data_IF_881286479853
#
_entry.id   IF_881286479853
#
_cell.length_a   1.000
_cell.length_b   1.000
_cell.length_c   1.000
_cell.angle_alpha   90.00
_cell.angle_beta   90.00
_cell.angle_gamma   90.00
#
_symmetry.space_group_name_H-M   'P 1'
#
loop_
_entity.id
_entity.type
_entity.pdbx_description
1 polymer ?
#
# COMPACT_ATOMS: atom_id res chain seq x y z
N UNK A 1 10.19 -12.13 -2.14
CA UNK A 1 8.75 -12.13 -2.31
C UNK A 1 8.45 -10.98 -2.12
N UNK A 2 7.54 -10.28 -3.07
CA UNK A 2 6.71 -9.18 -2.36
C UNK A 2 5.43 -9.33 -2.27
N UNK A 3 4.67 -8.72 -1.29
CA UNK A 3 3.15 -8.88 -0.86
C UNK A 3 2.65 -10.34 -0.46
N UNK A 4 3.71 -11.68 0.00
CA UNK A 4 3.12 -12.74 0.15
C UNK A 4 1.46 -12.70 0.87
N UNK A 5 0.55 -13.00 0.77
CA UNK A 5 -0.31 -13.10 1.86
C UNK A 5 -0.18 -14.49 2.94
N UNK A 6 -0.16 -13.87 4.17
CA UNK A 6 0.00 -14.92 5.17
C UNK A 6 -0.43 -16.68 4.77
N UNK A 7 -1.51 -16.43 4.14
CA UNK A 7 -2.06 -18.02 3.87
C UNK A 7 -0.89 -18.59 2.41
N UNK A 8 0.02 -18.46 1.87
CA UNK A 8 0.78 -18.68 0.64
C UNK A 8 1.71 -19.42 1.58
N UNK A 9 1.82 -20.59 0.60
CA UNK A 9 2.20 -21.72 0.61
C UNK A 9 3.81 -21.68 -0.11
N UNK A 10 4.60 -21.17 0.76
CA UNK A 10 6.30 -20.93 0.49
C UNK A 10 6.97 -22.19 0.27
N UNK A 11 6.71 -23.21 1.63
CA UNK A 11 7.18 -24.64 2.38
C UNK A 11 8.27 -25.38 0.86
N UNK A 12 7.70 -25.20 -0.59
CA UNK A 12 9.14 -26.09 -1.35
C UNK A 12 9.85 -25.17 -1.64
N UNK A 13 9.91 -23.80 -1.17
CA UNK A 13 11.45 -23.22 -1.39
C UNK A 13 12.75 -23.68 0.01
N UNK A 14 13.64 -23.38 -0.22
CA UNK A 14 14.53 -22.97 0.99
C UNK A 14 14.01 -21.65 1.42
N UNK A 15 13.92 -21.76 2.76
CA UNK A 15 13.61 -20.48 3.59
C UNK A 15 14.80 -19.45 3.54
N UNK A 16 16.01 -20.45 3.78
CA UNK A 16 16.98 -19.11 3.80
C UNK A 16 17.57 -18.22 2.97
N UNK A 17 16.48 -18.80 1.57
CA UNK A 17 17.14 -17.89 0.01
C UNK A 17 15.98 -17.44 -0.11
N UNK A 18 14.77 -17.24 1.09
CA UNK A 18 13.20 -16.61 0.77
C UNK A 18 13.28 -15.16 1.68
N UNK A 19 13.10 -13.93 1.15
CA UNK A 19 13.09 -12.65 2.04
C UNK A 19 11.40 -12.32 1.04
N UNK A 20 11.30 -11.59 2.45
CA UNK A 20 9.68 -11.41 2.29
C UNK A 20 9.49 -9.96 2.64
N UNK A 21 8.99 -9.27 1.77
CA UNK A 21 8.56 -7.41 1.48
C UNK A 21 6.99 -7.44 1.88
N UNK A 22 6.81 -7.05 2.85
CA UNK A 22 5.28 -6.65 2.88
C UNK A 22 5.25 -5.18 3.47
N UNK A 23 4.04 -4.60 2.95
CA UNK A 23 3.82 -3.39 3.71
C UNK A 23 2.72 -3.51 5.02
N UNK A 24 1.74 -4.51 5.11
CA UNK A 24 0.89 -4.68 6.01
C UNK A 24 1.37 -5.21 7.20
N UNK A 25 1.38 -4.26 8.29
CA UNK A 25 1.83 -5.08 9.44
C UNK A 25 1.26 -6.52 9.93
N UNK A 26 0.55 -6.66 10.14
CA UNK A 26 -0.27 -8.03 10.38
C UNK A 26 0.55 -9.55 9.49
N UNK A 27 0.35 -8.93 8.14
CA UNK A 27 0.89 -10.17 7.26
C UNK A 27 3.12 -10.18 7.61
N UNK A 28 3.35 -9.31 7.75
CA UNK A 28 4.75 -9.17 8.40
C UNK A 28 4.80 -10.19 9.93
N UNK A 29 4.32 -9.97 10.67
CA UNK A 29 4.19 -10.57 12.08
C UNK A 29 3.71 -11.65 11.83
N UNK A 30 3.06 -11.95 11.08
CA UNK A 30 2.52 -13.28 10.55
C UNK A 30 3.94 -14.59 9.82
N UNK A 31 4.68 -13.46 8.68
CA UNK A 31 5.61 -14.17 8.37
C UNK A 31 7.10 -14.39 9.41
N UNK A 32 7.36 -12.97 10.44
CA UNK A 32 8.11 -13.41 10.97
C UNK A 32 7.89 -14.29 11.83
N UNK A 33 6.83 -14.66 12.64
CA UNK A 33 6.68 -15.43 13.24
C UNK A 33 6.93 -17.02 12.88
N UNK A 34 6.48 -17.25 11.17
CA UNK A 34 7.01 -18.27 10.55
C UNK A 34 8.67 -18.43 10.10
N UNK A 35 9.16 -17.92 10.81
CA UNK A 35 10.50 -17.73 10.59
C UNK A 35 11.12 -17.13 9.39
N UNK A 36 10.76 -16.45 8.30
CA UNK A 36 11.09 -15.73 7.30
C UNK A 36 11.91 -14.24 7.83
N UNK A 37 12.79 -14.13 6.95
CA UNK A 37 13.71 -13.24 7.11
C UNK A 37 12.57 -11.54 6.28
N UNK A 38 12.29 -11.13 6.62
CA UNK A 38 11.87 -9.50 6.82
C UNK A 38 13.01 -8.91 6.13
N UNK A 39 12.40 -7.99 5.25
CA UNK A 39 13.28 -6.98 4.29
C UNK A 39 12.45 -5.82 3.86
N UNK A 40 12.50 -4.65 4.62
CA UNK A 40 11.94 -3.29 4.75
C UNK A 40 12.08 -2.66 3.02
N UNK A 41 13.66 -2.67 2.46
CA UNK A 41 14.16 -2.22 1.60
C UNK A 41 14.64 -3.73 0.78
N UNK A 42 13.84 -4.27 -0.52
CA UNK A 42 14.46 -5.11 -1.03
C UNK A 42 15.97 -5.22 -1.68
N UNK A 43 16.77 -6.02 -1.26
CA UNK A 43 17.88 -5.58 -2.19
C UNK A 43 18.03 -6.81 -3.42
N UNK A 44 18.46 -6.79 -4.14
CA UNK A 44 19.04 -7.85 -5.90
C UNK A 44 18.93 -9.04 -5.29
N UNK A 45 18.19 -9.88 -6.51
CA UNK A 45 18.07 -11.27 -6.00
C UNK A 45 17.67 -11.71 -7.56
N UNK A 46 17.99 -13.12 -7.54
CA UNK A 46 17.62 -13.90 -8.65
C UNK A 46 16.27 -13.89 -9.25
N UNK A 47 15.53 -14.01 -8.67
CA UNK A 47 14.20 -13.76 -8.55
C UNK A 47 13.37 -12.99 -8.30
N UNK A 48 12.50 -12.67 -8.47
CA UNK A 48 11.22 -11.42 -7.77
C UNK A 48 10.00 -12.25 -8.31
N UNK A 49 8.68 -12.47 -6.94
CA UNK A 49 7.77 -13.12 -6.79
C UNK A 49 6.79 -11.88 -6.27
N UNK A 50 6.32 -11.38 -7.50
CA UNK A 50 5.06 -10.23 -6.78
C UNK A 50 3.46 -11.30 -6.71
N UNK A 51 2.56 -11.07 -5.48
CA UNK A 51 1.81 -11.41 -5.33
C UNK A 51 0.87 -10.22 -5.10
N UNK A 52 -0.05 -10.60 -6.27
CA UNK A 52 -1.07 -9.61 -6.89
C UNK A 52 -1.90 -9.12 -5.77
N UNK A 53 -1.67 -7.41 -5.10
CA UNK A 53 -3.07 -7.09 -4.25
C UNK A 53 -4.11 -6.52 -4.86
N UNK A 54 -5.19 -6.32 -4.17
CA UNK A 54 -6.41 -5.11 -5.08
C UNK A 54 -5.90 -4.11 -5.60
N UNK A 55 -5.30 -3.69 -4.76
CA UNK A 55 -4.91 -2.42 -4.84
C UNK A 55 -4.28 -1.99 -6.30
N UNK A 56 -4.84 -1.95 -7.37
CA UNK A 56 -3.61 -1.86 -8.71
C UNK A 56 -2.64 -0.82 -8.66
N UNK A 57 -2.68 0.60 -8.24
CA UNK A 57 -1.23 1.46 -8.24
C UNK A 57 -0.26 0.56 -7.09
N UNK A 58 -0.72 -0.36 -5.95
CA UNK A 58 0.08 -0.79 -5.59
C UNK A 58 0.71 -2.22 -6.52
N UNK A 59 0.12 -2.87 -7.18
CA UNK A 59 0.16 -4.14 -7.85
C UNK A 59 1.19 -2.98 -8.90
N UNK A 60 0.88 -2.38 -9.81
CA UNK A 60 2.16 -1.49 -10.91
C UNK A 60 3.40 -1.70 -9.84
N UNK A 61 3.57 -0.43 -8.48
CA UNK A 61 4.85 0.02 -7.88
C UNK A 61 5.49 -1.49 -7.34
N UNK A 62 4.57 -2.75 -6.96
CA UNK A 62 5.38 -3.73 -7.07
C UNK A 62 6.26 -4.54 -8.22
N UNK A 63 5.38 -4.65 -9.23
CA UNK A 63 6.33 -5.03 -10.53
C UNK A 63 7.01 -4.41 -10.80
N UNK A 64 7.30 -3.01 -11.13
CA UNK A 64 8.25 -2.34 -11.55
C UNK A 64 9.34 -2.21 -9.89
N UNK A 65 9.06 -2.39 -9.44
CA UNK A 65 10.21 -2.99 -8.14
C UNK A 65 10.63 -4.38 -8.24
N UNK A 66 10.01 -5.36 -8.72
CA UNK A 66 10.53 -6.40 -9.24
C UNK A 66 11.11 -6.46 -10.15
N UNK A 67 10.81 -5.86 -11.40
CA UNK A 67 12.10 -5.84 -12.94
C UNK A 67 13.35 -5.16 -12.64
N UNK A 68 13.12 -4.13 -11.53
CA UNK A 68 14.51 -3.50 -11.15
C UNK A 68 15.42 -4.56 -10.40
N UNK A 69 14.66 -5.36 -9.63
CA UNK A 69 15.64 -6.31 -8.29
C UNK A 69 16.08 -7.29 -9.31
N UNK A 70 15.10 -7.93 -10.59
CA UNK A 70 15.81 -9.24 -10.79
C UNK A 70 15.50 -9.89 -11.96
N UNK A 71 16.40 -10.34 -12.67
CA UNK A 71 16.29 -10.81 -14.09
C UNK A 71 14.95 -11.78 -14.18
N UNK A 72 14.45 -12.36 -13.45
CA UNK A 72 13.37 -13.11 -13.50
C UNK A 72 11.98 -12.55 -12.54
N UNK A 73 10.89 -12.04 -13.28
CA UNK A 73 9.83 -11.77 -12.74
C UNK A 73 8.91 -12.32 -12.35
N UNK A 74 8.21 -12.87 -11.38
CA UNK A 74 7.35 -13.91 -11.10
C UNK A 74 5.91 -12.94 -10.60
N UNK A 75 4.66 -13.06 -11.70
CA UNK A 75 3.36 -12.42 -10.54
C UNK A 75 2.31 -13.49 -11.08
N UNK A 76 2.09 -13.32 -8.92
CA UNK A 76 1.04 -14.90 -8.84
C UNK A 76 0.06 -13.90 -8.67
N UNK A 77 -1.34 -14.55 -8.85
CA UNK A 77 -2.48 -13.53 -8.53
C UNK A 77 -4.00 -14.24 -8.57
N UNK A 78 -4.89 -13.83 -8.25
CA UNK A 78 -6.10 -14.52 -8.17
C UNK A 78 -6.77 -13.75 -8.86
N UNK A 79 -7.91 -14.06 -9.64
CA UNK A 79 -8.57 -13.41 -10.86
C UNK A 79 -9.64 -11.91 -10.03
N UNK A 80 -10.06 -12.61 -8.70
CA UNK A 80 -10.79 -11.75 -7.64
C UNK A 80 -9.91 -10.37 -7.47
N UNK A 81 -8.51 -10.70 -7.39
CA UNK A 81 -7.46 -9.33 -7.22
C UNK A 81 -6.81 -8.63 -8.02
N UNK A 82 -7.56 -9.39 -9.59
CA UNK A 82 -7.29 -8.12 -10.65
C UNK A 82 -5.71 -8.84 -11.31
N UNK A 83 -5.72 -10.30 -11.34
CA UNK A 83 -4.76 -10.73 -12.16
C UNK A 83 -5.02 -10.42 -13.14
N UNK A 84 -6.07 -10.71 -14.05
CA UNK A 84 -6.33 -11.13 -15.69
C UNK A 84 -6.32 -9.43 -16.19
N UNK A 85 -6.48 -8.05 -15.39
CA UNK A 85 -6.38 -6.72 -15.58
C UNK A 85 -4.82 -6.51 -15.88
N UNK A 86 -4.19 -7.10 -14.75
CA UNK A 86 -2.53 -6.65 -14.82
C UNK A 86 -2.01 -7.33 -15.99
N UNK A 87 -2.25 -8.61 -16.49
CA UNK A 87 -1.88 -9.57 -17.37
C UNK A 87 -1.98 -9.22 -18.88
N UNK A 88 -3.13 -8.40 -18.93
CA UNK A 88 -3.73 -7.47 -20.46
C UNK A 88 -2.22 -5.72 -20.15
N UNK A 89 -1.89 -5.38 -19.44
CA UNK A 89 -1.58 -4.15 -19.23
C UNK A 89 0.03 -4.21 -19.46
N UNK A 90 0.67 -6.01 -18.94
CA UNK A 90 1.67 -6.52 -18.66
C UNK A 90 1.89 -6.64 -20.09
N UNK A 91 1.19 -7.56 -20.66
CA UNK A 91 1.06 -8.20 -22.14
C UNK A 91 1.72 -6.95 -23.59
N UNK A 92 1.27 -5.85 -23.07
CA UNK A 92 0.74 -4.47 -23.80
C UNK A 92 2.47 -4.06 -23.76
N UNK A 93 3.19 -4.59 -23.07
CA UNK A 93 4.65 -3.69 -22.58
C UNK A 93 5.81 -4.46 -23.52
N UNK A 94 5.36 -6.01 -22.73
CA UNK A 94 5.87 -7.47 -22.79
C UNK A 94 5.64 -8.59 -23.65
N UNK A 95 5.61 -8.65 -25.06
CA UNK A 95 4.40 -9.67 -25.69
C UNK A 95 4.81 -10.83 -25.48
N UNK A 96 6.25 -11.13 -24.93
CA UNK A 96 7.11 -12.31 -24.62
C UNK A 96 6.65 -12.66 -22.92
N UNK A 97 6.05 -12.52 -22.70
CA UNK A 97 4.62 -13.03 -21.00
C UNK A 97 4.06 -14.10 -21.30
N UNK A 98 5.20 -15.15 -20.33
CA UNK A 98 4.40 -16.44 -20.20
C UNK A 98 3.91 -16.79 -19.13
N UNK A 99 2.74 -17.64 -19.31
CA UNK A 99 2.12 -17.87 -17.40
C UNK A 99 1.07 -19.29 -18.02
N UNK A 100 0.55 -19.56 -16.40
CA UNK A 100 -0.22 -20.49 -16.25
C UNK A 100 -1.71 -19.87 -15.78
N UNK A 101 -2.58 -20.70 -16.18
CA UNK A 101 -4.04 -20.58 -15.61
C UNK A 101 -4.20 -21.81 -14.59
N UNK A 102 -4.69 -21.48 -13.64
CA UNK A 102 -5.09 -23.20 -12.86
C UNK A 102 -6.05 -22.68 -11.62
N UNK A 103 -7.26 -23.00 -12.29
CA UNK A 103 -8.51 -22.54 -11.34
C UNK A 103 -9.10 -21.05 -11.24
N UNK A 104 -9.35 -20.52 -10.24
CA UNK A 104 -9.00 -18.85 -10.05
C UNK A 104 -7.67 -18.23 -10.52
N UNK A 105 -6.76 -18.78 -9.96
CA UNK A 105 -5.04 -18.45 -9.91
C UNK A 105 -4.52 -18.22 -11.40
N UNK A 106 -3.94 -17.74 -11.51
CA UNK A 106 -2.51 -17.11 -12.51
C UNK A 106 -0.86 -16.77 -11.64
N UNK A 107 0.03 -17.37 -12.71
CA UNK A 107 1.12 -17.26 -12.80
C UNK A 107 1.80 -16.86 -14.12
N UNK A 108 2.13 -15.58 -14.24
CA UNK A 108 2.90 -15.05 -15.37
C UNK A 108 4.56 -15.00 -14.70
N UNK A 109 5.53 -14.88 -15.90
CA UNK A 109 6.99 -14.99 -15.79
C UNK A 109 7.43 -14.26 -17.22
N UNK A 110 8.29 -13.53 -16.54
CA UNK A 110 9.10 -12.60 -17.77
C UNK A 110 10.46 -12.03 -17.11
N UNK A 111 11.33 -11.56 -17.89
CA UNK A 111 12.73 -11.08 -17.99
C UNK A 111 12.53 -9.81 -17.08
N UNK A 112 13.09 -9.35 -16.58
CA UNK A 112 13.00 -8.21 -15.38
C UNK A 112 13.75 -7.02 -16.71
N UNK A 113 13.89 -6.13 -16.05
CA UNK A 113 14.93 -4.51 -16.46
C UNK A 113 13.59 -4.03 -16.78
N UNK A 114 14.04 -2.83 -17.74
CA UNK A 114 13.18 -1.59 -17.98
C UNK A 114 11.56 -2.16 -18.53
N UNK A 115 11.64 -0.76 -18.35
CA UNK A 115 9.69 -0.60 -19.45
C UNK A 115 8.58 -0.76 -18.07
N UNK A 116 9.10 -0.53 -17.19
CA UNK A 116 7.95 -0.42 -15.63
C UNK A 116 8.55 1.29 -15.07
N UNK A 117 9.03 2.00 -15.88
CA UNK A 117 10.04 2.93 -14.46
C UNK A 117 8.40 4.02 -14.60
N UNK A 118 7.32 3.92 -15.37
CA UNK A 118 6.46 4.81 -15.09
C UNK A 118 5.16 4.10 -13.87
N UNK A 119 5.25 2.89 -13.81
CA UNK A 119 4.81 2.08 -12.56
C UNK A 119 4.93 2.29 -11.80
N UNK A 120 6.37 2.44 -11.33
CA UNK A 120 7.35 3.11 -9.89
C UNK A 120 6.77 3.82 -9.09
N UNK A 121 6.07 3.42 -7.72
CA UNK A 121 5.80 4.51 -6.58
C UNK A 121 6.92 5.66 -6.37
N UNK A 122 7.03 6.81 -6.65
CA UNK A 122 7.71 8.01 -5.84
C UNK A 122 7.44 8.06 -4.69
N UNK A 123 6.90 7.41 -3.53
CA UNK A 123 6.40 7.17 -2.01
C UNK A 123 5.35 7.97 -2.01
N UNK A 124 5.30 8.39 -0.85
CA UNK A 124 4.26 9.43 -0.43
C UNK A 124 3.93 10.64 -1.67
N UNK A 125 2.71 11.16 -1.86
CA UNK A 125 2.15 12.34 -2.44
C UNK A 125 1.39 12.72 -2.15
N UNK A 126 1.23 14.13 -2.58
CA UNK A 126 0.07 14.93 -2.20
C UNK A 126 -1.10 14.31 -2.96
N UNK A 127 -2.35 14.18 -1.93
CA UNK A 127 -3.70 13.87 -2.46
C UNK A 127 -4.82 14.56 -2.69
N UNK A 128 -5.94 14.03 -2.64
CA UNK A 128 -7.26 15.25 -2.30
C UNK A 128 -7.69 15.97 -1.05
N UNK A 129 -7.88 17.20 -1.15
CA UNK A 129 -8.13 17.54 0.63
C UNK A 129 -6.96 17.62 1.27
N UNK A 130 -5.70 18.00 1.26
CA UNK A 130 -4.84 18.66 1.59
C UNK A 130 -4.21 16.74 2.48
N UNK A 131 -4.53 15.54 2.02
CA UNK A 131 -3.88 14.50 2.51
C UNK A 131 -2.37 13.96 2.01
N UNK A 132 -2.05 12.93 2.58
CA UNK A 132 -0.92 12.29 1.56
C UNK A 132 -1.40 11.24 1.41
N UNK A 133 -0.95 10.59 0.52
CA UNK A 133 -1.67 9.37 -0.33
C UNK A 133 -0.33 8.60 -0.12
N UNK A 134 -0.05 7.00 -0.77
CA UNK A 134 0.86 6.41 -1.42
C UNK A 134 0.42 4.97 -1.81
N UNK A 135 0.41 4.32 -2.58
CA UNK A 135 -0.12 2.91 -3.25
C UNK A 135 -0.16 2.26 -2.12
N UNK A 136 -1.63 1.23 -1.86
CA UNK A 136 -2.06 0.57 -0.95
C UNK A 136 -2.10 1.38 0.46
N UNK A 137 -1.98 2.32 0.56
CA UNK A 137 -2.90 2.96 1.69
C UNK A 137 -4.69 3.26 1.59
N UNK A 138 -5.04 2.62 2.45
CA UNK A 138 -6.56 2.86 2.56
C UNK A 138 -7.12 4.44 2.08
N UNK A 139 -8.61 4.29 1.47
CA UNK A 139 -8.96 6.13 0.81
C UNK A 139 -7.89 6.86 -0.19
N UNK A 140 -6.88 6.22 -0.47
CA UNK A 140 -5.89 6.72 -1.65
C UNK A 140 -6.29 8.00 -2.35
N UNK A 141 -7.44 7.79 -3.29
CA UNK A 141 -7.95 8.64 -4.30
C UNK A 141 -8.60 10.14 -3.04
N UNK A 142 -9.00 9.88 -2.02
CA UNK A 142 -9.54 11.03 -1.52
C UNK A 142 -10.79 10.21 -0.33
N UNK A 143 -11.19 11.29 0.84
CA UNK A 143 -11.57 11.06 1.77
C UNK A 143 -12.97 9.84 1.92
N UNK A 144 -13.07 8.50 2.26
CA UNK A 144 -13.86 8.17 2.13
C UNK A 144 -15.35 8.19 2.85
N UNK A 145 -16.39 8.25 1.98
CA UNK A 145 -18.23 8.50 2.54
C UNK A 145 -18.14 8.36 4.10
N UNK A 146 -18.03 7.02 4.06
CA UNK A 146 -17.61 6.49 5.90
C UNK A 146 -17.12 7.13 7.14
N UNK A 147 -16.15 7.13 6.71
CA UNK A 147 -15.03 8.17 7.60
C UNK A 147 -15.53 9.51 8.21
N UNK A 148 -16.21 10.54 6.31
CA UNK A 148 -16.77 11.44 6.77
C UNK A 148 -18.12 11.71 7.64
N UNK A 149 -19.25 10.76 7.02
CA UNK A 149 -20.04 10.48 7.91
C UNK A 149 -19.75 10.43 9.30
N UNK A 150 -18.77 9.38 9.90
CA UNK A 150 -18.28 8.87 11.59
C UNK A 150 -17.65 10.28 12.04
N UNK A 151 -16.82 11.35 10.66
CA UNK A 151 -16.58 12.32 11.37
C UNK A 151 -17.11 13.19 11.95
N UNK A 152 -18.47 13.40 10.80
CA UNK A 152 -19.59 14.28 11.67
C UNK A 152 -20.30 14.01 12.78
N UNK A 153 -20.65 12.67 13.03
CA UNK A 153 -21.05 11.89 13.83
C UNK A 153 -20.18 12.08 15.44
N UNK A 154 -19.18 12.46 15.13
CA UNK A 154 -18.14 12.31 16.51
C UNK A 154 -18.85 13.51 17.44
N UNK A 155 -19.35 13.24 18.80
CA UNK A 155 -19.21 14.52 19.73
C UNK A 155 -17.94 15.86 19.51
N UNK A 156 -18.83 16.64 19.82
CA UNK A 156 -18.00 18.20 20.16
C UNK A 156 -16.76 17.83 20.74
N UNK A 157 -17.32 17.20 21.69
CA UNK A 157 -16.52 17.10 22.95
C UNK A 157 -15.84 15.51 23.45
N UNK A 158 -13.91 15.95 23.33
CA UNK A 158 -14.03 13.90 23.22
C UNK A 158 -12.92 14.19 24.50
N UNK A 159 -12.53 13.10 25.26
CA UNK A 159 -11.93 13.10 26.25
C UNK A 159 -9.99 13.52 25.51
N UNK A 160 -9.43 13.85 26.10
CA UNK A 160 -7.79 14.31 26.37
C UNK A 160 -6.62 13.45 25.17
N UNK A 161 -7.22 12.11 25.18
CA UNK A 161 -6.19 10.97 24.52
C UNK A 161 -7.34 10.17 23.65
N UNK A 162 -7.33 10.08 22.55
CA UNK A 162 -7.96 9.70 21.53
C UNK A 162 -6.90 8.57 20.45
N UNK A 163 -6.96 7.31 20.50
CA UNK A 163 -7.16 6.70 19.49
C UNK A 163 -7.76 6.35 18.23
N UNK A 164 -7.19 5.99 17.09
CA UNK A 164 -7.40 6.18 15.58
C UNK A 164 -7.00 4.73 15.16
N UNK A 165 -7.64 3.94 15.20
CA UNK A 165 -7.22 2.08 14.85
C UNK A 165 -7.59 2.15 13.46
N UNK A 166 -6.63 1.95 12.14
CA UNK A 166 -6.50 2.29 11.10
C UNK A 166 -6.77 3.11 10.78
N UNK A 167 -6.03 4.30 10.54
CA UNK A 167 -5.93 6.27 10.37
C UNK A 167 -5.78 6.26 9.21
N UNK A 168 -5.82 5.26 8.04
CA UNK A 168 -5.27 5.56 6.85
C UNK A 168 -4.77 6.53 6.21
N UNK A 169 -5.01 7.28 5.00
CA UNK A 169 -4.52 9.01 5.10
C UNK A 169 -4.53 9.86 6.30
N UNK A 170 -5.35 9.14 6.90
CA UNK A 170 -5.98 10.28 8.46
C UNK A 170 -6.68 11.19 8.39
N UNK A 171 -7.91 10.65 7.80
CA UNK A 171 -9.24 11.82 7.74
C UNK A 171 -10.17 11.73 9.22
N UNK A 172 -10.20 10.78 9.97
CA UNK A 172 -10.79 10.38 11.06
C UNK A 172 -9.61 11.11 12.57
N UNK A 173 -8.02 10.97 12.35
CA UNK A 173 -7.27 11.50 12.89
C UNK A 173 -7.24 12.90 12.87
N UNK A 174 -7.40 13.36 11.76
CA UNK A 174 -7.59 15.02 11.78
C UNK A 174 -8.92 15.25 12.28
N UNK A 175 -10.07 14.88 12.13
CA UNK A 175 -11.16 14.87 12.57
C UNK A 175 -11.24 15.05 13.98
N UNK A 176 -10.58 13.81 14.75
CA UNK A 176 -10.40 14.27 16.20
C UNK A 176 -9.76 15.38 17.03
N UNK A 177 -8.39 15.64 15.87
CA UNK A 177 -7.80 16.64 16.78
C UNK A 177 -8.15 18.06 16.77
N UNK A 178 -9.32 17.89 15.71
CA UNK A 178 -10.03 19.36 15.92
C UNK A 178 -10.96 19.49 16.61
N UNK A 179 -11.80 18.35 17.81
CA UNK A 179 -12.39 18.29 18.54
C UNK A 179 -11.72 19.28 19.94
N UNK A 180 -13.07 19.66 20.70
CA UNK A 180 -12.64 20.02 21.94
C UNK A 180 -12.25 19.11 23.02
N UNK A 181 -11.27 19.22 23.49
CA UNK A 181 -10.81 18.52 24.79
C UNK A 181 -9.51 17.66 24.44
N UNK A 182 -9.26 17.37 23.14
CA UNK A 182 -8.45 16.27 22.25
C UNK A 182 -7.10 17.30 23.04
N UNK A 183 -6.10 16.42 23.42
CA UNK A 183 -4.44 16.76 23.34
C UNK A 183 -3.48 16.58 22.84
N UNK A 184 -4.33 14.74 22.41
CA UNK A 184 -3.32 14.38 21.92
C UNK A 184 -4.30 13.28 21.10
N UNK A 185 -3.49 12.38 20.01
CA UNK A 185 -4.38 11.22 19.37
C UNK A 185 -2.71 10.33 18.75
N UNK A 186 -3.34 9.29 19.05
CA UNK A 186 -2.24 7.62 19.08
C UNK A 186 -3.29 6.99 17.82
N UNK A 187 -2.49 7.18 16.14
CA UNK A 187 -2.79 6.74 15.30
C UNK A 187 -2.00 5.23 15.23
N UNK A 188 -3.10 4.01 14.19
CA UNK A 188 -2.18 2.76 14.07
C UNK A 188 -2.67 2.72 12.61
N UNK A 189 -1.50 2.74 11.67
CA UNK A 189 -1.75 2.28 10.42
C UNK A 189 -1.21 0.69 10.67
N UNK A 190 -2.27 0.10 9.46
CA UNK A 190 -2.03 -1.31 8.57
C UNK A 190 -0.94 -1.42 7.96
N UNK A 191 -0.48 -0.05 7.50
CA UNK A 191 1.04 -0.30 6.44
C UNK A 191 1.84 0.34 7.35
N UNK A 192 3.35 -0.23 7.14
CA UNK A 192 4.14 -0.32 7.76
C UNK A 192 5.77 1.10 7.90
N UNK A 193 5.26 1.62 6.82
CA UNK A 193 5.69 2.92 6.12
C UNK A 193 5.36 4.00 7.32
N UNK A 194 6.79 4.17 7.69
CA UNK A 194 6.64 5.60 8.52
C UNK A 194 6.83 7.20 8.23
N UNK A 195 6.18 7.30 6.67
CA UNK A 195 7.06 8.71 5.86
C UNK A 195 5.98 9.53 6.51
N UNK A 196 4.53 9.13 6.50
CA UNK A 196 2.85 10.70 6.33
C UNK A 196 3.11 11.15 7.39
N UNK A 197 3.55 11.32 8.44
CA UNK A 197 3.06 12.25 9.83
C UNK A 197 3.59 13.53 9.53
N UNK A 198 4.19 14.18 8.65
CA UNK A 198 4.09 15.40 8.21
C UNK A 198 2.95 16.48 7.53
N UNK A 199 1.46 15.53 6.78
CA UNK A 199 0.75 15.88 6.49
C UNK A 199 -0.88 16.68 8.23
N UNK A 200 -0.33 16.79 8.97
CA UNK A 200 -1.66 16.32 10.04
C UNK A 200 -1.00 17.88 10.87
N UNK A 201 -0.22 18.04 11.20
CA UNK A 201 0.30 19.27 12.17
C UNK A 201 0.40 20.71 11.38
N UNK A 202 -0.38 21.04 10.13
CA UNK A 202 0.03 22.09 9.30
C UNK A 202 -1.81 22.66 9.35
N UNK A 203 -2.32 24.05 10.07
CA UNK A 203 -3.55 24.77 9.64
C UNK A 203 -3.20 24.93 8.47
N UNK A 204 -4.56 24.42 7.75
CA UNK A 204 -4.68 25.04 6.10
C UNK A 204 -5.44 26.52 6.29
N UNK A 205 -4.59 27.43 6.33
CA UNK A 205 -5.07 29.58 6.00
C UNK A 205 -6.32 28.92 5.31
N UNK A 206 -7.62 29.02 5.28
CA UNK A 206 -8.41 29.47 4.13
C UNK A 206 -8.39 30.51 3.38
N UNK A 207 -8.82 30.93 2.80
CA UNK A 207 -8.66 32.21 1.81
C UNK A 207 -9.06 32.98 2.51
N UNK A 208 -8.12 34.18 2.08
CA UNK A 208 -8.15 35.36 2.92
C UNK A 208 -10.03 36.31 2.49
N UNK A 209 -10.92 36.44 3.41
CA UNK A 209 -11.55 37.35 2.66
C UNK A 209 -11.53 38.87 2.01
N UNK A 210 -11.40 38.48 0.39
CA UNK A 210 -11.31 39.98 0.12
C UNK A 210 -12.23 41.15 0.07
N UNK A 211 -11.82 42.11 1.53
CA UNK A 211 -13.20 43.22 1.74
C UNK A 211 -13.23 44.05 0.26
N UNK A 212 -14.77 44.15 0.43
CA UNK A 212 -15.05 44.90 -0.81
C UNK A 212 -14.51 46.94 -0.02
N UNK A 213 -14.30 47.05 -1.26
CA UNK A 213 -14.28 48.75 -1.18
C UNK A 213 -14.59 48.80 -2.60
#
# INVERSE_FOLDING_TARGET
MLHPPAAADLSALPPERVRIHHSHRAERDAWAAAGYRLEDDPAPAAAALVFVPRAKALAHALVAQAARLAPLVLVDGQREDGVDALRRELLARRPEIEGIAQGHGRLLWFAGGAGFEDWASAGPRPGAAGFWTQPGVFSADGPDPGSLLLAKALPARLPARMADFGAGIGVLSRAILAREGVSSSTSSRRTASRSTVRGATSPIRGPASAGRM
#
